data_IF_818019512236
#
_entry.id   IF_818019512236
#
_cell.length_a   1.000
_cell.length_b   1.000
_cell.length_c   1.000
_cell.angle_alpha   90.00
_cell.angle_beta   90.00
_cell.angle_gamma   90.00
#
_symmetry.space_group_name_H-M   'P 1'
#
loop_
_entity.id
_entity.type
_entity.pdbx_description
1 polymer ?
#
# COMPACT_ATOMS: atom_id res chain seq x y z
N UNK A 1 11.06 -69.92 25.36
CA UNK A 1 11.46 -68.41 26.23
C UNK A 1 10.34 -67.90 26.51
N UNK A 2 9.75 -67.01 27.38
CA UNK A 2 8.59 -65.98 28.03
C UNK A 2 9.13 -65.21 27.92
N UNK A 3 9.21 -64.00 27.25
CA UNK A 3 9.43 -62.60 26.85
C UNK A 3 8.86 -62.33 28.44
N UNK A 4 9.07 -61.19 29.42
CA UNK A 4 8.56 -60.71 30.48
C UNK A 4 7.81 -59.94 30.50
N UNK A 5 7.36 -59.64 31.18
CA UNK A 5 5.86 -58.33 30.44
C UNK A 5 6.36 -57.08 29.94
N UNK A 6 7.31 -56.16 31.07
CA UNK A 6 8.17 -55.54 30.88
C UNK A 6 8.50 -55.36 29.81
N UNK A 7 9.91 -56.16 29.44
CA UNK A 7 9.77 -56.32 27.98
C UNK A 7 9.22 -56.15 26.74
N UNK A 8 8.14 -56.81 26.97
CA UNK A 8 7.24 -56.54 25.65
C UNK A 8 6.57 -54.95 25.81
N UNK A 9 6.25 -54.48 26.95
CA UNK A 9 5.70 -53.33 26.52
C UNK A 9 6.96 -52.09 26.39
N UNK A 10 7.97 -52.24 26.57
CA UNK A 10 9.11 -51.17 26.05
C UNK A 10 9.28 -51.30 24.85
N UNK A 11 9.11 -52.69 23.99
CA UNK A 11 9.80 -53.04 22.80
C UNK A 11 8.38 -52.28 22.02
N UNK A 12 6.92 -52.52 22.45
CA UNK A 12 5.76 -51.67 21.95
C UNK A 12 5.85 -50.23 21.68
N UNK A 13 6.52 -49.49 23.32
CA UNK A 13 6.64 -48.15 23.24
C UNK A 13 7.68 -47.42 21.66
N UNK A 14 9.12 -47.96 21.67
CA UNK A 14 9.59 -47.75 20.39
C UNK A 14 9.18 -48.25 19.39
N UNK A 15 8.20 -49.07 19.20
CA UNK A 15 7.39 -49.35 17.86
C UNK A 15 6.57 -48.38 17.32
N UNK A 16 6.32 -47.45 18.16
CA UNK A 16 4.85 -46.10 18.48
C UNK A 16 5.96 -45.09 18.32
N UNK A 17 7.61 -45.12 18.51
CA UNK A 17 8.14 -43.95 18.59
C UNK A 17 8.38 -43.71 16.74
N UNK A 18 8.67 -45.15 16.43
CA UNK A 18 9.41 -44.98 15.01
C UNK A 18 8.75 -44.72 14.10
N UNK A 19 7.08 -45.30 14.38
CA UNK A 19 5.98 -44.76 13.35
C UNK A 19 5.55 -43.33 12.90
N UNK A 20 6.42 -42.31 13.30
CA UNK A 20 6.07 -41.03 12.99
C UNK A 20 6.89 -40.21 12.38
N UNK A 21 7.89 -41.04 11.55
CA UNK A 21 8.53 -39.93 11.39
C UNK A 21 8.99 -40.22 9.32
N UNK A 22 7.93 -41.07 9.51
CA UNK A 22 8.24 -41.63 8.08
C UNK A 22 7.46 -40.70 6.62
N UNK A 23 7.01 -40.17 7.09
CA UNK A 23 5.91 -39.04 5.36
C UNK A 23 5.62 -37.85 5.41
N UNK A 24 6.70 -36.92 6.39
CA UNK A 24 6.83 -35.62 6.43
C UNK A 24 7.90 -35.39 5.19
N UNK A 25 7.22 -35.55 3.87
CA UNK A 25 8.13 -35.29 2.90
C UNK A 25 8.69 -33.30 2.85
N UNK A 26 9.40 -32.99 3.53
CA UNK A 26 9.49 -31.87 3.66
C UNK A 26 9.66 -30.71 1.92
N UNK A 27 10.40 -31.84 1.30
CA UNK A 27 10.75 -31.82 0.03
C UNK A 27 9.55 -31.07 -1.17
N UNK A 28 8.98 -31.30 -0.56
CA UNK A 28 7.46 -31.51 -1.91
C UNK A 28 6.93 -30.12 -0.86
N UNK A 29 6.84 -28.82 0.04
CA UNK A 29 6.62 -28.16 0.03
C UNK A 29 7.39 -26.84 -0.84
N UNK A 30 7.09 -26.55 -1.59
CA UNK A 30 7.69 -25.58 -2.65
C UNK A 30 6.53 -24.74 -2.44
N UNK A 31 6.24 -24.41 -1.54
CA UNK A 31 5.45 -23.01 -0.76
C UNK A 31 5.96 -21.79 -1.25
N UNK A 32 6.02 -21.55 -2.73
CA UNK A 32 6.49 -20.41 -3.20
C UNK A 32 5.69 -19.00 -2.16
N UNK A 33 5.86 -19.73 -0.76
CA UNK A 33 5.63 -18.25 -0.46
C UNK A 33 6.10 -16.82 -0.02
N UNK A 34 5.01 -15.93 -0.60
CA UNK A 34 5.20 -14.63 -1.12
C UNK A 34 4.84 -13.98 0.47
N UNK A 35 5.58 -13.87 1.03
CA UNK A 35 5.38 -13.21 2.49
C UNK A 35 5.37 -12.06 2.25
N UNK A 36 3.98 -10.74 2.46
CA UNK A 36 3.52 -9.90 2.15
C UNK A 36 3.42 -8.74 3.58
N UNK A 37 3.14 -7.74 3.70
CA UNK A 37 3.63 -6.84 5.17
C UNK A 37 2.65 -5.39 4.27
N UNK A 38 1.99 -4.61 5.14
CA UNK A 38 1.75 -3.63 4.76
C UNK A 38 2.29 -2.32 5.83
N UNK A 39 2.35 -1.23 4.61
CA UNK A 39 3.09 -0.12 5.13
C UNK A 39 2.16 1.01 5.12
N UNK A 40 2.05 1.75 6.42
CA UNK A 40 1.59 3.22 5.97
C UNK A 40 2.43 3.76 4.88
N UNK A 41 1.93 4.96 3.80
CA UNK A 41 2.65 5.42 3.03
C UNK A 41 2.43 6.76 2.77
N UNK A 42 1.15 7.03 2.94
CA UNK A 42 0.62 8.41 2.49
C UNK A 42 -0.43 8.96 3.31
N UNK A 43 -0.73 9.83 4.28
CA UNK A 43 -1.67 10.07 5.13
C UNK A 43 -1.85 12.30 4.89
N UNK A 44 -2.91 12.70 4.65
CA UNK A 44 -2.81 13.48 4.70
C UNK A 44 -4.58 14.37 4.72
N UNK A 45 -4.76 15.51 5.75
CA UNK A 45 -6.42 16.48 5.16
C UNK A 45 -6.24 17.76 4.88
N UNK A 46 -7.13 17.65 3.68
CA UNK A 46 -7.26 19.28 3.31
C UNK A 46 -8.66 19.61 3.93
N UNK A 47 -8.61 21.15 4.15
CA UNK A 47 -9.49 21.59 4.00
C UNK A 47 -9.94 22.71 3.01
N UNK A 48 -11.18 23.40 3.21
CA UNK A 48 -11.84 24.43 1.93
C UNK A 48 -10.62 25.31 1.82
N UNK A 49 -9.99 25.45 3.18
CA UNK A 49 -8.88 27.19 3.09
C UNK A 49 -7.76 26.51 2.03
N UNK A 50 -6.96 25.19 2.18
CA UNK A 50 -6.41 24.93 1.03
C UNK A 50 -6.39 24.87 -0.11
N UNK A 51 -7.65 25.14 -0.76
CA UNK A 51 -8.49 25.90 -1.97
C UNK A 51 -8.29 27.15 -1.95
N UNK A 52 -8.34 28.28 -1.55
CA UNK A 52 -8.35 29.62 -1.06
C UNK A 52 -7.20 30.25 -1.19
N UNK A 53 -6.73 30.89 -1.89
CA UNK A 53 -5.55 31.99 -1.34
C UNK A 53 -5.99 33.21 -0.83
N UNK A 54 -5.02 33.16 0.42
CA UNK A 54 -4.96 33.76 1.50
C UNK A 54 -5.49 35.39 1.24
N UNK A 55 -4.65 35.20 -0.07
CA UNK A 55 -3.82 37.05 -0.62
C UNK A 55 -5.15 37.97 -1.22
N UNK A 56 -6.14 37.24 -2.25
CA UNK A 56 -7.26 37.87 -2.84
C UNK A 56 -8.18 37.28 -2.68
N UNK A 57 -8.20 35.28 -2.39
CA UNK A 57 -9.66 34.79 -2.12
C UNK A 57 -9.62 34.28 -3.06
N UNK A 58 -9.01 34.31 -4.11
CA UNK A 58 -9.17 33.54 -5.17
C UNK A 58 -8.81 31.88 -5.00
N UNK A 59 -9.80 30.80 -5.89
CA UNK A 59 -9.46 29.58 -5.84
C UNK A 59 -8.40 29.04 -6.36
N UNK A 60 -7.47 27.81 -5.39
CA UNK A 60 -6.57 27.39 -6.02
C UNK A 60 -7.01 25.82 -6.57
N UNK A 61 -6.85 25.70 -7.62
CA UNK A 61 -7.24 24.40 -8.20
C UNK A 61 -6.36 23.31 -8.32
N UNK A 62 -5.27 23.47 -7.34
CA UNK A 62 -4.54 22.35 -7.28
C UNK A 62 -3.45 22.10 -6.25
N UNK A 63 -3.33 21.38 -5.36
CA UNK A 63 -2.69 21.25 -4.33
C UNK A 63 -1.84 19.82 -4.28
N UNK A 64 -0.36 20.17 -3.78
CA UNK A 64 0.59 18.75 -4.16
C UNK A 64 1.19 19.00 -3.03
N UNK A 65 1.56 18.13 -2.75
CA UNK A 65 2.72 17.35 -1.38
C UNK A 65 3.23 16.16 -1.47
N UNK A 66 4.46 16.84 -1.53
CA UNK A 66 5.45 15.40 -1.70
C UNK A 66 6.26 14.68 -0.21
N UNK A 67 5.90 13.92 -0.19
CA UNK A 67 6.23 12.54 1.21
C UNK A 67 7.58 11.51 1.16
N UNK A 68 8.55 11.61 1.79
CA UNK A 68 9.80 10.80 1.46
C UNK A 68 9.40 9.35 2.00
N UNK A 69 9.71 8.13 1.39
CA UNK A 69 9.02 6.43 1.40
C UNK A 69 10.43 6.21 1.57
N UNK A 70 10.37 6.19 3.07
CA UNK A 70 12.10 5.17 3.85
C UNK A 70 11.85 3.87 3.48
N UNK A 71 10.77 3.18 3.53
CA UNK A 71 10.63 2.07 2.99
C UNK A 71 11.37 1.48 1.90
N UNK A 72 11.36 2.11 0.65
CA UNK A 72 12.40 1.52 -0.42
C UNK A 72 13.95 2.03 -0.48
N UNK A 73 14.44 2.84 0.69
CA UNK A 73 15.54 2.49 1.42
C UNK A 73 16.79 1.59 1.65
N UNK A 74 15.62 0.62 1.82
CA UNK A 74 16.30 -0.90 2.44
C UNK A 74 16.63 -1.50 1.35
N UNK A 75 17.73 -2.11 1.40
CA UNK A 75 18.24 -3.23 0.15
C UNK A 75 17.59 -4.60 0.12
N UNK A 76 17.16 -5.04 1.90
CA UNK A 76 15.95 -5.96 1.60
C UNK A 76 15.11 -6.01 0.90
N UNK A 77 14.41 -4.55 0.75
CA UNK A 77 12.99 -4.26 0.28
C UNK A 77 13.45 -3.93 -1.50
N UNK A 78 14.15 -3.65 -1.92
CA UNK A 78 15.21 -3.60 -3.09
C UNK A 78 15.19 -4.67 -4.06
N UNK A 79 15.48 -5.23 -2.99
CA UNK A 79 16.57 -6.64 -3.66
C UNK A 79 15.31 -8.27 -3.97
N UNK A 80 14.57 -7.79 -2.74
CA UNK A 80 13.20 -9.10 -2.52
C UNK A 80 11.94 -8.80 -3.17
N UNK A 81 11.66 -7.39 -3.33
CA UNK A 81 10.23 -7.19 -4.09
C UNK A 81 9.98 -7.27 -5.20
N UNK A 82 8.51 -8.16 -5.00
CA UNK A 82 8.36 -8.96 -6.58
C UNK A 82 7.20 -7.90 -6.80
N UNK A 83 6.10 -7.72 -5.68
CA UNK A 83 4.76 -6.84 -5.98
C UNK A 83 4.45 -5.95 -5.29
N UNK A 84 4.19 -4.81 -5.18
CA UNK A 84 3.62 -3.40 -5.09
C UNK A 84 1.84 -3.49 -5.22
N UNK A 85 0.98 -3.20 -3.91
CA UNK A 85 -0.27 -3.08 -3.79
C UNK A 85 -0.05 -1.86 -3.05
N UNK A 86 -0.94 -0.95 -4.02
CA UNK A 86 -1.26 0.16 -3.04
C UNK A 86 -2.73 0.44 -3.18
N UNK A 87 -3.03 0.52 -1.82
CA UNK A 87 -4.69 0.85 -1.63
C UNK A 87 -4.98 2.12 -0.79
N UNK A 88 -5.78 2.81 -1.70
CA UNK A 88 -6.56 4.27 -1.53
C UNK A 88 -7.62 4.01 -0.67
N UNK A 89 -7.90 4.94 0.14
CA UNK A 89 -8.90 5.34 1.16
C UNK A 89 -8.93 7.09 1.21
N UNK A 90 -10.00 7.21 0.19
CA UNK A 90 -10.11 9.12 -0.07
C UNK A 90 -11.46 9.45 0.41
N UNK A 91 -11.80 10.09 1.52
CA UNK A 91 -13.25 10.86 1.77
C UNK A 91 -13.25 11.98 1.81
N UNK A 92 -14.37 12.79 1.61
CA UNK A 92 -14.76 14.38 1.36
C UNK A 92 -16.32 14.19 1.80
N UNK A 93 -16.24 15.78 2.15
CA UNK A 93 -17.46 15.88 1.74
C UNK A 93 -17.56 17.13 1.38
N UNK A 94 -16.39 17.41 0.54
CA UNK A 94 -16.55 18.69 -0.49
C UNK A 94 -18.12 18.33 -1.53
N UNK A 95 -18.68 19.39 -2.06
CA UNK A 95 -19.98 18.92 -3.32
C UNK A 95 -18.85 19.61 -4.66
N UNK A 96 -17.86 19.07 -4.61
CA UNK A 96 -17.12 18.94 -5.87
C UNK A 96 -16.48 18.24 -6.19
N UNK A 97 -15.96 18.11 -7.86
CA UNK A 97 -15.49 16.93 -8.06
C UNK A 97 -13.68 16.73 -8.05
N UNK A 98 -13.33 16.09 -7.94
CA UNK A 98 -11.56 15.79 -7.43
C UNK A 98 -10.75 14.86 -8.16
N UNK A 99 -9.58 15.67 -9.31
CA UNK A 99 -8.83 14.61 -9.51
C UNK A 99 -7.64 14.39 -8.61
N UNK A 100 -7.08 13.23 -8.64
CA UNK A 100 -5.82 13.24 -8.45
C UNK A 100 -4.79 12.21 -9.46
N UNK A 101 -3.55 12.86 -8.82
CA UNK A 101 -2.20 12.07 -9.38
C UNK A 101 -1.40 11.78 -8.55
N UNK A 102 -1.26 10.55 -8.68
CA UNK A 102 0.02 10.23 -8.07
C UNK A 102 1.31 9.83 -8.50
N UNK A 103 2.44 10.03 -8.12
CA UNK A 103 3.73 9.82 -8.81
C UNK A 103 4.72 8.88 -7.92
N UNK A 104 5.12 8.17 -8.33
CA UNK A 104 6.84 7.85 -7.08
C UNK A 104 8.08 8.28 -8.02
N UNK A 105 8.52 8.93 -6.62
CA UNK A 105 9.74 9.83 -7.53
C UNK A 105 11.15 8.93 -6.95
N UNK A 106 12.41 9.05 -7.92
CA UNK A 106 13.38 8.66 -7.02
C UNK A 106 14.45 9.69 -5.93
N UNK A 107 15.38 9.17 -5.80
CA UNK A 107 16.12 10.53 -4.89
C UNK A 107 16.28 12.02 -5.57
N UNK A 108 16.36 12.03 -7.18
CA UNK A 108 16.70 13.14 -7.47
C UNK A 108 15.47 13.61 -7.94
N UNK A 109 14.10 13.40 -7.21
CA UNK A 109 12.62 14.21 -7.22
C UNK A 109 11.92 13.63 -9.40
N UNK A 110 12.80 12.66 -10.16
CA UNK A 110 12.40 12.33 -11.30
C UNK A 110 11.30 11.14 -11.23
N UNK A 111 10.11 11.51 -11.77
CA UNK A 111 9.21 10.56 -11.91
C UNK A 111 9.43 8.94 -12.14
N UNK A 112 9.24 8.24 -11.61
CA UNK A 112 9.51 6.67 -12.03
C UNK A 112 8.37 5.92 -12.07
N UNK A 113 6.91 6.07 -11.49
CA UNK A 113 5.78 5.45 -11.66
C UNK A 113 4.88 6.49 -11.34
N UNK A 114 3.64 6.51 -12.48
CA UNK A 114 2.33 7.70 -12.50
C UNK A 114 1.26 7.22 -12.43
N UNK A 115 0.32 6.97 -11.66
CA UNK A 115 -0.80 6.67 -11.82
C UNK A 115 -1.85 8.28 -11.63
N UNK A 116 -3.10 7.90 -11.94
CA UNK A 116 -4.09 9.15 -11.72
C UNK A 116 -5.35 7.81 -11.63
N UNK A 117 -6.02 7.69 -10.06
CA UNK A 117 -6.92 6.98 -9.45
C UNK A 117 -7.75 7.43 -10.22
N UNK A 118 -9.15 6.97 -10.03
CA UNK A 118 -10.96 7.87 -10.82
C UNK A 118 -10.68 8.96 -10.51
N UNK A 119 -11.77 9.88 -11.23
CA UNK A 119 -12.06 10.75 -10.78
C UNK A 119 -13.30 10.67 -9.97
N UNK A 120 -13.37 11.27 -8.37
CA UNK A 120 -14.10 11.40 -7.47
C UNK A 120 -15.20 12.65 -7.92
N UNK A 121 -16.30 11.98 -8.56
CA UNK A 121 -17.69 13.25 -8.45
C UNK A 121 -18.27 13.61 -7.43
N UNK A 122 -18.86 15.14 -7.68
CA UNK A 122 -19.44 15.52 -6.33
C UNK A 122 -20.28 14.98 -5.51
N UNK A 123 -20.99 13.95 -5.97
CA UNK A 123 -21.96 13.53 -5.00
C UNK A 123 -21.17 12.02 -4.27
N UNK A 124 -19.89 11.88 -4.40
CA UNK A 124 -18.94 10.48 -4.19
C UNK A 124 -18.23 11.28 -3.04
N UNK A 125 -18.76 10.64 -1.94
CA UNK A 125 -18.09 10.94 -0.71
C UNK A 125 -16.99 10.34 -0.34
N UNK A 126 -17.10 8.98 -0.55
CA UNK A 126 -16.46 8.09 -0.07
C UNK A 126 -15.31 6.97 -1.87
N UNK A 127 -13.95 6.99 -1.64
CA UNK A 127 -13.52 6.12 -3.09
C UNK A 127 -12.67 5.11 -2.12
N UNK A 128 -12.47 4.00 -2.65
CA UNK A 128 -11.46 3.49 -2.27
C UNK A 128 -11.11 2.25 -3.64
N UNK A 129 -9.64 2.27 -3.78
CA UNK A 129 -8.79 1.67 -4.76
C UNK A 129 -7.80 1.17 -4.95
N UNK A 130 -7.32 0.00 -5.62
CA UNK A 130 -6.12 -0.79 -5.33
C UNK A 130 -5.24 -0.21 -6.88
N UNK A 131 -3.93 0.16 -7.14
CA UNK A 131 -3.45 0.24 -7.60
C UNK A 131 -2.15 -0.88 -7.70
N UNK A 132 -1.98 -1.57 -8.35
CA UNK A 132 -1.17 -2.97 -8.36
C UNK A 132 0.10 -2.96 -9.19
N UNK A 133 1.63 -2.99 -8.91
CA UNK A 133 2.87 -2.56 -9.34
C UNK A 133 3.25 -3.90 -9.68
N UNK A 134 3.95 -4.97 -10.70
CA UNK A 134 4.62 -6.19 -10.57
C UNK A 134 6.22 -5.13 -10.81
N UNK A 135 6.80 -5.45 -10.14
CA UNK A 135 8.62 -5.41 -10.18
C UNK A 135 8.82 -5.72 -11.19
N UNK A 136 8.78 -7.09 -11.90
CA UNK A 136 8.86 -7.78 -13.29
C UNK A 136 8.44 -6.74 -14.21
N UNK A 137 7.65 -5.88 -14.23
CA UNK A 137 6.79 -5.02 -15.71
C UNK A 137 7.52 -3.75 -15.27
N UNK A 138 7.96 -3.32 -13.96
CA UNK A 138 7.93 -1.72 -13.50
C UNK A 138 9.14 -2.05 -13.01
N UNK A 139 10.45 -2.38 -13.28
CA UNK A 139 11.36 -2.42 -12.76
C UNK A 139 12.45 -1.12 -11.30
N UNK A 140 12.04 -0.12 -12.59
CA UNK A 140 12.07 1.76 -11.78
C UNK A 140 11.59 1.91 -10.77
N UNK A 141 10.62 0.98 -9.98
CA UNK A 141 9.57 1.35 -9.28
C UNK A 141 10.48 0.71 -8.04
N UNK A 142 11.45 0.18 -7.40
CA UNK A 142 12.89 0.02 -6.81
C UNK A 142 13.53 1.19 -6.66
N UNK A 143 13.21 2.37 -7.59
CA UNK A 143 14.61 3.45 -6.98
C UNK A 143 13.66 4.65 -6.54
N UNK A 144 12.28 4.07 -6.14
CA UNK A 144 11.65 4.97 -5.31
C UNK A 144 12.27 5.29 -3.85
N UNK A 145 12.14 6.68 -3.68
CA UNK A 145 12.35 7.25 -2.55
C UNK A 145 11.37 8.21 -2.17
N UNK A 146 10.35 8.84 -3.12
CA UNK A 146 9.29 10.07 -2.64
C UNK A 146 8.04 9.74 -2.84
N UNK A 147 6.80 10.09 -2.96
CA UNK A 147 5.37 9.92 -3.50
C UNK A 147 5.34 11.44 -3.52
N UNK A 148 4.49 12.16 -4.31
CA UNK A 148 4.08 13.17 -5.08
C UNK A 148 2.57 12.88 -4.97
N UNK A 149 1.66 13.31 -4.11
CA UNK A 149 -0.09 13.76 -4.66
C UNK A 149 -0.22 14.75 -5.20
N UNK A 150 -0.43 15.00 -5.82
CA UNK A 150 -1.42 16.49 -7.05
C UNK A 150 -2.66 15.99 -6.38
N UNK A 151 -3.71 17.08 -5.68
CA UNK A 151 -5.24 16.77 -5.62
C UNK A 151 -5.46 18.26 -6.57
N UNK A 152 -6.82 18.21 -7.58
CA UNK A 152 -6.88 19.30 -8.29
C UNK A 152 -8.86 19.04 -7.91
N UNK A 153 -9.23 20.31 -7.95
CA UNK A 153 -10.30 20.47 -8.02
C UNK A 153 -11.19 20.90 -9.08
N UNK A 154 -12.58 20.68 -9.36
CA UNK A 154 -12.57 21.18 -10.90
C UNK A 154 -13.14 22.23 -11.10
N UNK A 155 -13.29 23.59 -11.74
CA UNK A 155 -13.62 24.82 -11.51
C UNK A 155 -15.13 24.57 -11.64
N UNK A 156 -15.84 25.40 -10.97
CA UNK A 156 -17.13 26.02 -10.70
C UNK A 156 -17.71 27.09 -10.51
N UNK A 157 -18.67 27.47 -11.02
CA UNK A 157 -19.12 28.90 -11.36
C UNK A 157 -19.37 29.38 -9.61
N UNK A 158 -19.43 28.36 -8.60
CA UNK A 158 -19.90 28.45 -7.18
C UNK A 158 -18.50 28.42 -6.48
N UNK A 159 -17.88 29.68 -5.89
CA UNK A 159 -16.89 29.53 -5.25
C UNK A 159 -17.06 28.23 -3.77
N UNK A 160 -15.73 28.13 -3.36
CA UNK A 160 -15.59 27.48 -2.20
C UNK A 160 -16.00 28.60 -1.43
N UNK A 161 -16.69 28.48 -0.05
CA UNK A 161 -17.55 29.36 0.60
C UNK A 161 -16.14 28.99 1.93
N UNK A 162 -15.43 30.33 2.55
CA UNK A 162 -14.70 29.71 3.22
C UNK A 162 -15.22 29.75 5.00
N UNK A 163 -16.04 29.93 4.90
CA UNK A 163 -17.37 29.67 6.35
C UNK A 163 -17.87 27.94 6.20
N UNK A 164 -17.64 27.65 5.58
CA UNK A 164 -18.18 26.19 5.74
C UNK A 164 -16.91 24.99 5.79
N UNK A 165 -17.21 24.19 6.55
CA UNK A 165 -16.43 22.99 6.68
C UNK A 165 -16.66 21.76 5.78
N UNK A 166 -15.40 22.29 5.30
CA UNK A 166 -15.66 20.79 4.22
C UNK A 166 -14.16 20.37 4.58
N UNK A 167 -14.03 18.74 4.00
CA UNK A 167 -12.94 18.29 4.37
C UNK A 167 -12.87 17.41 3.64
N UNK A 168 -10.98 17.00 2.92
CA UNK A 168 -10.83 15.97 2.09
C UNK A 168 -9.67 15.00 2.96
N UNK A 169 -9.94 13.85 2.74
CA UNK A 169 -8.92 13.10 3.85
C UNK A 169 -8.81 12.00 2.78
N UNK A 170 -7.07 11.83 2.53
CA UNK A 170 -6.68 10.76 1.53
C UNK A 170 -5.40 10.14 2.41
N UNK A 171 -5.69 8.20 2.93
CA UNK A 171 -5.11 7.38 3.31
C UNK A 171 -4.21 6.56 2.04
N UNK A 172 -3.04 6.19 2.16
CA UNK A 172 -3.12 4.78 1.28
C UNK A 172 -1.79 4.32 2.29
N UNK A 173 -2.56 3.19 2.04
CA UNK A 173 -1.19 1.82 2.28
C UNK A 173 -0.95 0.96 1.29
N UNK A 174 0.77 0.79 1.33
CA UNK A 174 1.61 -0.19 0.81
C UNK A 174 1.88 -1.61 0.94
N UNK A 175 0.92 -2.45 0.43
CA UNK A 175 1.60 -4.25 0.31
C UNK A 175 2.18 -4.20 -0.09
N UNK A 176 3.08 -4.85 0.43
CA UNK A 176 4.87 -5.34 -0.27
C UNK A 176 4.76 -6.95 -0.42
N UNK A 177 4.81 -7.53 -1.25
CA UNK A 177 5.12 -8.87 -1.44
C UNK A 177 6.46 -9.20 -1.98
N UNK A 178 7.31 -10.66 -1.05
CA UNK A 178 8.70 -10.24 -1.29
C UNK A 178 8.48 -11.79 -1.61
N UNK A 179 9.94 -11.95 -2.62
CA UNK A 179 10.14 -13.58 -2.77
C UNK A 179 12.17 -13.84 -2.13
N UNK A 180 12.05 -14.64 -1.55
CA UNK A 180 13.32 -14.55 -0.84
C UNK A 180 13.94 -16.42 -1.39
#
# INVERSE_FOLDING_TARGET
>A
MKLKPPILIFLLIQAFLLSCVNNADFDQINIDAEPAFDVPLIFFELDQLDFINDTDGTEILTVSDITDLEIFQSSAVRDNLVRLEIRYDIVKNFNREFNFTIKLLNGNGNNVYEFSPAVMSEVQDTLQLTEVINVSTHPEVLNTRKTSVTVSITPSPNALDPDVQQKLRFRSIGRCYFRF
#
